data_IF_878045628437
#
_entry.id   IF_878045628437
#
_cell.length_a   1.000
_cell.length_b   1.000
_cell.length_c   1.000
_cell.angle_alpha   90.00
_cell.angle_beta   90.00
_cell.angle_gamma   90.00
#
_symmetry.space_group_name_H-M   'P 1'
#
loop_
_entity.id
_entity.type
_entity.pdbx_description
1 polymer ?
#
# COMPACT_ATOMS: atom_id res chain seq x y z
N UNK A 1 6.49 13.13 -15.18
CA UNK A 1 6.19 12.01 -14.15
C UNK A 1 6.49 10.59 -15.05
N UNK A 2 8.16 9.77 -14.93
CA UNK A 2 7.74 9.27 -15.24
C UNK A 2 7.07 7.97 -15.05
N UNK A 3 6.04 7.61 -16.50
CA UNK A 3 5.36 6.84 -17.23
C UNK A 3 6.21 5.10 -16.57
N UNK A 4 5.53 4.16 -15.55
CA UNK A 4 5.50 3.64 -14.83
C UNK A 4 5.20 2.71 -16.23
N UNK A 5 5.79 1.96 -17.08
CA UNK A 5 5.49 1.06 -18.33
C UNK A 5 4.89 -0.19 -17.91
N UNK A 6 3.50 0.07 -18.40
CA UNK A 6 2.76 -1.80 -18.36
C UNK A 6 3.48 -3.12 -18.67
N UNK A 7 3.89 -3.45 -17.76
CA UNK A 7 4.08 -4.70 -18.52
C UNK A 7 2.99 -5.54 -18.52
N UNK A 8 3.47 -5.56 -19.69
CA UNK A 8 2.07 -7.01 -20.61
C UNK A 8 2.65 -8.22 -19.61
N UNK A 9 1.63 -8.39 -18.29
CA UNK A 9 1.74 -10.23 -18.38
C UNK A 9 1.57 -10.92 -19.24
N UNK A 10 2.03 -11.87 -20.03
CA UNK A 10 1.38 -12.82 -21.17
C UNK A 10 1.06 -14.31 -20.30
N UNK A 11 -0.36 -14.38 -20.44
CA UNK A 11 -0.78 -15.63 -20.24
C UNK A 11 -0.28 -16.77 -20.84
N UNK A 12 -0.02 -17.53 -20.76
CA UNK A 12 0.10 -18.61 -20.97
C UNK A 12 -0.32 -19.59 -20.34
N UNK A 13 -1.40 -20.43 -21.27
CA UNK A 13 -2.57 -21.20 -20.82
C UNK A 13 -1.59 -22.76 -21.10
N UNK A 14 -1.58 -23.74 -20.39
CA UNK A 14 -0.55 -24.50 -19.89
C UNK A 14 -2.09 -25.64 -20.11
N UNK A 15 -2.18 -26.73 -21.09
CA UNK A 15 -3.44 -28.05 -20.56
C UNK A 15 -2.69 -28.98 -19.82
N UNK A 16 -3.85 -29.56 -19.19
CA UNK A 16 -3.66 -30.69 -18.12
C UNK A 16 -2.55 -32.44 -18.79
N UNK A 17 -2.33 -32.76 -18.51
CA UNK A 17 -2.18 -34.19 -18.90
C UNK A 17 -1.18 -35.45 -18.16
N UNK A 18 -0.74 -36.14 -17.14
CA UNK A 18 -0.06 -36.86 -16.81
C UNK A 18 -0.21 -37.30 -15.45
N UNK A 19 -0.57 -38.84 -15.32
CA UNK A 19 -0.93 -39.74 -14.06
C UNK A 19 0.97 -40.23 -14.55
N UNK A 20 0.79 -40.49 -13.03
CA UNK A 20 2.02 -41.57 -12.31
C UNK A 20 3.10 -42.15 -12.87
N UNK A 21 3.85 -42.12 -12.12
CA UNK A 21 4.37 -43.71 -11.80
C UNK A 21 5.75 -43.44 -10.19
N UNK A 22 5.66 -44.01 -9.32
CA UNK A 22 6.39 -44.21 -8.15
C UNK A 22 8.13 -44.41 -8.56
N UNK A 23 8.66 -43.61 -8.08
CA UNK A 23 10.06 -44.38 -7.45
C UNK A 23 11.18 -43.95 -6.97
N UNK A 24 10.95 -43.73 -5.77
CA UNK A 24 12.37 -43.50 -4.47
C UNK A 24 14.08 -43.99 -4.84
N UNK A 25 14.50 -43.43 -4.26
CA UNK A 25 15.76 -42.25 -4.16
C UNK A 25 17.34 -43.26 -4.26
N UNK A 26 17.97 -42.64 -4.64
CA UNK A 26 20.25 -42.83 -5.07
C UNK A 26 20.42 -41.16 -5.09
N UNK A 27 21.39 -41.67 -4.00
CA UNK A 27 22.31 -40.48 -3.38
C UNK A 27 23.73 -40.89 -4.18
N UNK A 28 24.12 -39.63 -4.78
CA UNK A 28 25.88 -39.82 -4.91
C UNK A 28 26.40 -38.06 -5.08
N UNK A 29 26.97 -37.62 -4.59
CA UNK A 29 28.17 -37.61 -4.12
C UNK A 29 29.13 -36.27 -5.20
N UNK A 30 29.70 -35.35 -4.70
CA UNK A 30 31.03 -34.93 -5.17
C UNK A 30 31.16 -34.25 -6.50
N UNK A 31 31.34 -33.45 -6.93
CA UNK A 31 32.65 -32.74 -7.26
C UNK A 31 32.94 -31.05 -7.32
N UNK A 32 34.33 -31.06 -6.76
CA UNK A 32 34.93 -30.10 -6.62
C UNK A 32 35.75 -29.59 -8.27
N UNK A 33 35.60 -28.23 -8.68
CA UNK A 33 36.29 -27.88 -9.65
C UNK A 33 36.96 -26.43 -9.24
N UNK A 34 38.04 -26.46 -9.32
CA UNK A 34 39.02 -25.50 -8.84
C UNK A 34 39.76 -25.11 -10.42
N UNK A 35 39.52 -23.85 -10.61
CA UNK A 35 40.52 -23.05 -11.39
C UNK A 35 41.05 -21.52 -11.23
N UNK A 36 41.99 -21.01 -10.99
CA UNK A 36 43.06 -20.28 -10.32
C UNK A 36 42.66 -19.27 -11.99
N UNK A 37 43.77 -17.96 -11.20
CA UNK A 37 43.50 -16.77 -12.33
C UNK A 37 44.53 -16.61 -13.20
N UNK A 38 44.37 -15.84 -14.16
CA UNK A 38 45.03 -14.34 -15.20
C UNK A 38 43.88 -13.28 -15.48
N UNK A 39 44.59 -11.94 -15.55
CA UNK A 39 45.98 -11.55 -15.78
C UNK A 39 45.48 -10.12 -15.42
N UNK A 40 46.75 -9.35 -14.74
CA UNK A 40 47.87 -8.77 -15.59
C UNK A 40 47.39 -7.29 -16.17
N UNK A 41 46.76 -6.42 -15.99
CA UNK A 41 46.64 -4.93 -17.05
C UNK A 41 47.45 -3.77 -16.10
N UNK A 42 48.53 -3.10 -16.90
CA UNK A 42 49.51 -2.57 -16.51
C UNK A 42 49.37 -0.61 -16.18
N UNK A 43 49.90 -0.60 -15.21
CA UNK A 43 49.73 1.06 -14.65
C UNK A 43 50.52 1.61 -15.60
N UNK A 44 50.03 2.99 -15.68
CA UNK A 44 50.52 3.99 -16.23
C UNK A 44 50.49 4.95 -15.22
N UNK A 45 51.69 5.99 -15.36
CA UNK A 45 51.74 6.63 -13.90
C UNK A 45 51.14 8.19 -14.38
N UNK A 46 50.40 8.57 -13.82
CA UNK A 46 49.36 9.82 -14.19
C UNK A 46 49.46 10.81 -12.90
N UNK A 47 50.31 11.76 -13.18
CA UNK A 47 50.78 12.69 -12.21
C UNK A 47 49.55 13.43 -12.33
N UNK A 48 48.42 13.53 -11.11
CA UNK A 48 47.15 14.27 -10.41
C UNK A 48 47.97 15.39 -9.91
N UNK A 49 47.76 16.41 -9.80
CA UNK A 49 48.34 17.74 -8.75
C UNK A 49 47.21 17.40 -7.47
N UNK A 50 48.20 17.79 -6.88
CA UNK A 50 47.23 18.06 -5.46
C UNK A 50 46.01 19.07 -4.89
N UNK A 51 45.20 19.38 -5.56
CA UNK A 51 44.11 19.97 -4.98
C UNK A 51 44.03 19.83 -3.54
N UNK A 52 44.18 21.15 -2.98
CA UNK A 52 43.65 21.68 -1.48
C UNK A 52 42.42 21.12 -1.12
N UNK A 53 42.31 20.53 0.30
CA UNK A 53 40.88 20.18 0.19
C UNK A 53 39.95 21.78 0.88
N UNK A 54 39.04 22.61 0.30
CA UNK A 54 38.32 23.36 0.22
C UNK A 54 36.97 22.48 1.24
N UNK A 55 37.00 23.14 2.07
CA UNK A 55 35.48 23.19 3.18
C UNK A 55 34.86 22.42 3.63
N UNK A 56 35.15 21.92 4.79
CA UNK A 56 34.15 21.55 6.01
C UNK A 56 32.60 21.13 5.14
N UNK A 57 32.93 20.24 4.75
CA UNK A 57 31.33 19.58 4.64
C UNK A 57 30.06 19.79 5.95
N UNK A 58 29.13 20.59 5.88
CA UNK A 58 28.61 20.93 7.29
C UNK A 58 27.86 20.23 7.07
N UNK A 59 27.96 18.64 7.80
CA UNK A 59 26.85 17.29 7.94
C UNK A 59 25.31 18.12 8.44
N UNK A 60 24.67 18.31 7.96
CA UNK A 60 23.49 18.60 8.18
C UNK A 60 23.26 17.56 8.77
N UNK A 61 23.17 18.14 10.57
CA UNK A 61 22.22 17.57 11.49
C UNK A 61 21.10 17.69 10.76
N UNK A 62 20.75 15.64 10.77
CA UNK A 62 19.17 15.94 10.37
C UNK A 62 18.81 16.02 11.31
N UNK A 63 17.38 15.86 11.57
CA UNK A 63 16.28 15.50 13.02
C UNK A 63 16.64 14.53 13.62
N UNK A 64 17.23 13.47 12.60
CA UNK A 64 17.08 12.05 13.49
C UNK A 64 18.63 11.88 14.09
N UNK A 65 19.64 12.60 12.93
CA UNK A 65 21.10 12.66 13.94
C UNK A 65 21.13 13.55 15.39
N UNK A 66 20.04 14.54 15.31
CA UNK A 66 19.85 15.19 16.69
C UNK A 66 19.35 14.51 17.93
N UNK A 67 18.09 13.38 17.41
CA UNK A 67 17.31 12.80 18.38
C UNK A 67 18.08 11.74 18.60
N UNK A 68 19.70 11.05 18.19
CA UNK A 68 20.02 10.38 18.06
C UNK A 68 21.00 10.68 19.14
N UNK A 69 21.80 11.95 18.76
CA UNK A 69 22.65 12.24 20.12
C UNK A 69 21.74 12.97 21.17
N UNK A 70 20.57 13.27 21.02
CA UNK A 70 19.87 13.77 22.36
C UNK A 70 19.46 12.16 23.21
N UNK A 71 19.15 10.94 22.38
CA UNK A 71 18.93 9.79 23.06
C UNK A 71 20.25 9.06 23.88
N UNK A 72 21.30 9.35 22.98
CA UNK A 72 22.53 8.80 23.48
C UNK A 72 22.74 9.33 24.75
N UNK A 73 22.38 10.61 24.72
CA UNK A 73 23.18 11.87 25.93
C UNK A 73 22.32 11.57 27.00
N UNK A 74 21.03 11.08 26.87
CA UNK A 74 19.75 10.69 27.94
C UNK A 74 20.14 9.48 28.47
N UNK A 75 20.40 8.04 27.33
CA UNK A 75 21.01 7.39 28.22
C UNK A 75 22.33 6.94 27.56
N UNK A 76 23.38 7.26 28.26
CA UNK A 76 24.39 6.93 27.52
C UNK A 76 25.16 5.59 28.28
N UNK A 77 24.36 4.79 28.71
CA UNK A 77 24.83 3.51 29.32
C UNK A 77 23.39 2.23 28.97
N UNK A 78 22.62 2.80 28.22
CA UNK A 78 21.56 2.58 27.09
C UNK A 78 22.48 1.85 25.55
N UNK A 79 22.80 0.48 25.50
CA UNK A 79 23.53 0.23 24.61
C UNK A 79 23.41 -0.26 23.60
N UNK A 80 21.90 -0.12 23.01
CA UNK A 80 21.41 -0.10 21.91
C UNK A 80 20.22 0.72 21.28
N UNK A 81 20.54 1.53 19.76
CA UNK A 81 19.69 1.84 18.64
C UNK A 81 18.16 1.09 18.89
N UNK A 82 18.01 -0.09 19.47
CA UNK A 82 17.05 -1.26 19.53
C UNK A 82 15.94 0.31 20.46
N UNK A 83 16.68 0.59 21.00
CA UNK A 83 15.24 1.80 21.87
C UNK A 83 14.71 2.57 20.87
N UNK A 84 15.31 3.19 19.56
CA UNK A 84 14.64 3.92 18.46
C UNK A 84 14.23 3.49 17.71
N UNK A 85 14.38 2.05 17.35
CA UNK A 85 13.66 1.17 16.04
C UNK A 85 12.55 0.53 16.52
N UNK A 86 12.04 0.28 17.65
CA UNK A 86 11.10 -0.37 18.24
C UNK A 86 9.92 1.13 18.19
N UNK A 87 9.89 2.34 18.86
CA UNK A 87 8.75 2.90 18.22
C UNK A 87 8.79 3.26 16.49
N UNK A 88 10.00 3.42 15.70
CA UNK A 88 9.59 3.79 14.53
C UNK A 88 9.23 2.41 13.43
N UNK A 89 9.19 1.17 14.48
CA UNK A 89 8.46 0.18 13.81
C UNK A 89 7.10 0.25 14.43
N UNK A 90 6.80 0.43 15.31
CA UNK A 90 5.63 0.86 15.82
C UNK A 90 4.34 1.69 14.73
N UNK A 91 4.96 3.13 14.31
CA UNK A 91 4.66 3.85 13.47
C UNK A 91 4.71 3.33 11.90
N UNK A 92 5.48 2.55 11.42
CA UNK A 92 5.07 2.13 9.89
C UNK A 92 4.12 1.05 10.44
N UNK A 93 4.10 0.32 11.36
CA UNK A 93 2.97 -0.54 11.39
C UNK A 93 1.41 0.11 11.53
N UNK A 94 1.48 1.28 12.03
CA UNK A 94 0.35 2.06 12.07
C UNK A 94 -0.05 2.71 11.02
N UNK A 95 1.00 2.89 9.62
CA UNK A 95 0.65 3.21 9.17
C UNK A 95 -0.05 2.19 7.74
N UNK A 96 1.56 1.20 7.39
CA UNK A 96 0.52 -0.11 6.78
C UNK A 96 -0.41 -0.32 7.02
N UNK A 97 -1.35 -0.52 8.66
CA UNK A 97 -2.68 -0.94 8.83
C UNK A 97 -3.27 0.01 8.19
N UNK A 98 -3.15 1.59 8.12
CA UNK A 98 -3.72 2.87 7.53
C UNK A 98 -3.79 2.51 5.86
N UNK A 99 -2.96 2.22 5.23
CA UNK A 99 -2.91 1.85 3.83
C UNK A 99 -3.74 0.88 3.74
N UNK A 100 -3.62 -0.22 4.16
CA UNK A 100 -4.58 -1.83 4.25
C UNK A 100 -5.84 -1.19 4.40
N UNK A 101 -6.54 -0.07 5.58
CA UNK A 101 -7.78 0.30 5.52
C UNK A 101 -8.27 1.03 4.21
N UNK A 102 -7.45 1.70 3.86
CA UNK A 102 -7.27 2.22 2.90
C UNK A 102 -7.92 1.55 1.19
N UNK A 103 -6.85 0.39 1.41
CA UNK A 103 -7.77 -0.43 -0.02
C UNK A 103 -8.43 -1.20 0.17
N UNK A 104 -8.72 -1.50 1.85
CA UNK A 104 -10.31 -2.14 1.67
C UNK A 104 -11.52 -0.93 1.63
N UNK A 105 -11.15 0.19 1.83
CA UNK A 105 -12.74 0.67 1.67
C UNK A 105 -12.34 1.36 -0.13
N UNK A 106 -11.28 1.66 -1.06
CA UNK A 106 -11.48 1.24 -2.29
C UNK A 106 -11.87 0.62 -2.83
N UNK A 107 -11.98 -0.77 -2.87
CA UNK A 107 -12.03 -2.02 -3.41
C UNK A 107 -13.81 -2.01 -2.82
N UNK A 108 -14.07 -1.83 -1.46
CA UNK A 108 -15.84 -1.39 -0.72
C UNK A 108 -16.36 -0.36 -2.35
N UNK A 109 -16.05 0.21 -2.41
CA UNK A 109 -16.05 1.77 -3.09
C UNK A 109 -16.25 1.27 -3.89
N UNK A 110 -15.48 0.90 -5.17
CA UNK A 110 -15.63 0.18 -6.40
C UNK A 110 -16.73 -0.63 -6.29
N UNK A 111 -16.49 -1.90 -5.31
CA UNK A 111 -17.83 -2.76 -5.60
C UNK A 111 -19.50 -2.16 -5.42
N UNK A 112 -19.13 -1.50 -4.30
CA UNK A 112 -20.83 -0.45 -4.43
C UNK A 112 -21.43 0.10 -5.77
N UNK A 113 -20.54 1.29 -6.20
CA UNK A 113 -20.43 1.28 -7.95
C UNK A 113 -21.07 0.47 -8.64
N UNK A 114 -20.55 -0.94 -8.72
CA UNK A 114 -20.54 -1.89 -9.45
C UNK A 114 -22.59 -2.01 -9.17
N UNK A 115 -22.96 -2.37 -7.45
CA UNK A 115 -24.35 -2.44 -6.78
C UNK A 115 -25.20 -1.44 -7.73
N UNK A 116 -24.90 -0.15 -7.60
CA UNK A 116 -25.84 1.16 -8.01
C UNK A 116 -26.14 0.90 -9.50
N UNK A 117 -25.05 0.51 -9.93
CA UNK A 117 -24.93 0.36 -11.76
C UNK A 117 -25.73 -0.40 -12.08
N UNK A 118 -26.36 -1.53 -11.43
CA UNK A 118 -26.94 -2.87 -11.26
C UNK A 118 -28.15 -2.85 -10.86
N UNK A 119 -28.58 -2.32 -9.80
CA UNK A 119 -29.99 -1.54 -9.45
C UNK A 119 -30.74 -0.53 -10.05
N UNK A 120 -29.75 -0.05 -11.05
CA UNK A 120 -30.38 1.18 -12.04
C UNK A 120 -30.64 0.04 -13.00
N UNK A 121 -30.36 -0.26 -13.51
CA UNK A 121 -30.32 -1.19 -15.03
C UNK A 121 -31.66 -2.43 -14.47
N UNK A 122 -31.56 -3.21 -13.18
CA UNK A 122 -32.68 -2.79 -13.08
C UNK A 122 -34.40 -2.57 -12.80
N UNK A 123 -33.85 -1.23 -12.38
CA UNK A 123 -35.48 -0.08 -12.57
C UNK A 123 -35.77 -0.03 -13.74
N UNK A 124 -34.87 0.44 -14.55
CA UNK A 124 -35.18 0.83 -15.81
C UNK A 124 -36.06 -0.26 -17.00
N UNK A 125 -34.99 -2.17 -16.50
CA UNK A 125 -35.62 -3.21 -17.20
C UNK A 125 -37.15 -3.68 -16.63
N UNK A 126 -37.59 -2.87 -15.52
CA UNK A 126 -38.78 -3.24 -15.02
C UNK A 126 -39.77 -2.00 -16.00
N UNK A 127 -39.33 -0.73 -15.35
CA UNK A 127 -39.93 0.07 -16.30
C UNK A 127 -39.89 -0.14 -17.81
N UNK A 128 -39.27 -0.25 -18.34
CA UNK A 128 -39.57 -1.06 -20.01
C UNK A 128 -40.57 -2.21 -20.03
N UNK A 129 -40.91 -2.74 -19.00
CA UNK A 129 -41.48 -4.21 -18.97
C UNK A 129 -43.10 -3.85 -18.42
N UNK A 130 -43.10 -3.03 -18.00
CA UNK A 130 -44.24 -2.14 -17.36
C UNK A 130 -44.68 -1.47 -19.09
N UNK A 131 -43.99 -0.78 -19.75
CA UNK A 131 -44.58 -0.14 -20.96
C UNK A 131 -44.71 -1.25 -21.71
N UNK A 132 -44.81 -2.17 -22.06
CA UNK A 132 -44.63 -3.40 -23.02
C UNK A 132 -46.37 -3.23 -23.18
N UNK A 133 -46.84 -3.34 -24.55
CA UNK A 133 -48.18 -3.31 -25.38
C UNK A 133 -48.71 -1.97 -24.82
N UNK A 134 -47.94 -1.11 -24.87
CA UNK A 134 -48.32 0.77 -24.71
C UNK A 134 -47.57 1.31 -26.14
N UNK A 135 -48.31 2.71 -26.10
CA UNK A 135 -46.83 3.32 -26.85
C UNK A 135 -45.94 3.81 -26.40
N UNK A 136 -45.94 4.24 -25.00
CA UNK A 136 -44.61 4.16 -24.40
C UNK A 136 -43.53 3.22 -24.45
N UNK A 137 -43.65 1.79 -25.20
CA UNK A 137 -43.01 1.26 -25.59
C UNK A 137 -41.86 1.68 -26.37
N UNK A 138 -42.32 2.12 -27.49
CA UNK A 138 -41.21 3.14 -28.57
C UNK A 138 -40.27 3.95 -28.13
N UNK A 139 -40.48 4.49 -26.58
CA UNK A 139 -39.69 5.20 -26.11
C UNK A 139 -38.82 4.52 -25.02
N UNK A 140 -39.26 4.01 -24.39
CA UNK A 140 -39.21 3.42 -22.83
C UNK A 140 -37.71 2.04 -23.44
N UNK A 141 -38.47 1.63 -24.07
CA UNK A 141 -38.26 -0.16 -24.57
C UNK A 141 -37.65 -0.63 -26.07
N UNK A 142 -37.77 0.32 -26.93
CA UNK A 142 -37.75 0.10 -28.40
C UNK A 142 -36.21 -0.11 -28.52
N UNK A 143 -35.70 -0.81 -29.57
CA UNK A 143 -34.08 -1.24 -29.28
C UNK A 143 -33.85 -0.48 -31.21
N UNK A 144 -35.25 -0.22 -31.70
CA UNK A 144 -35.72 0.69 -33.03
C UNK A 144 -34.46 1.90 -33.26
N UNK A 145 -33.83 2.57 -34.14
CA UNK A 145 -33.53 3.94 -34.12
C UNK A 145 -34.38 4.76 -34.21
N UNK A 146 -35.43 4.61 -34.87
CA UNK A 146 -36.40 4.92 -35.85
C UNK A 146 -37.09 6.48 -35.08
N UNK A 147 -36.66 6.27 -33.19
CA UNK A 147 -37.11 7.35 -32.24
C UNK A 147 -36.35 7.90 -31.77
N UNK A 148 -34.59 8.09 -32.55
CA UNK A 148 -33.49 8.16 -31.65
C UNK A 148 -33.48 7.08 -29.90
N UNK A 149 -32.40 7.91 -29.42
CA UNK A 149 -32.26 7.01 -28.62
C UNK A 149 -33.73 6.46 -27.16
N UNK A 150 -33.49 5.12 -26.37
CA UNK A 150 -34.69 4.99 -25.79
C UNK A 150 -33.77 4.57 -24.48
N UNK A 151 -34.62 4.62 -23.34
CA UNK A 151 -33.93 4.02 -22.18
C UNK A 151 -33.55 3.42 -21.80
N UNK A 152 -33.80 2.37 -22.25
CA UNK A 152 -32.94 0.72 -22.75
C UNK A 152 -30.98 0.73 -23.46
N UNK A 153 -31.59 1.32 -24.14
CA UNK A 153 -30.39 1.84 -25.21
C UNK A 153 -29.59 2.58 -24.47
N UNK A 154 -29.99 4.00 -23.58
CA UNK A 154 -29.36 5.10 -22.31
C UNK A 154 -28.56 3.81 -21.46
N UNK A 155 -29.25 2.98 -20.64
CA UNK A 155 -29.03 1.91 -20.17
C UNK A 155 -27.52 1.48 -20.06
N UNK A 156 -27.65 1.10 -21.13
CA UNK A 156 -26.50 0.21 -22.27
C UNK A 156 -25.80 0.49 -21.99
N UNK A 157 -25.36 2.49 -22.49
CA UNK A 157 -24.21 2.93 -22.59
C UNK A 157 -23.94 3.25 -21.18
N UNK A 158 -24.49 3.36 -20.08
CA UNK A 158 -24.64 3.73 -18.82
C UNK A 158 -24.05 2.79 -18.26
N UNK A 159 -23.68 1.55 -18.60
CA UNK A 159 -23.36 0.28 -18.22
C UNK A 159 -22.03 -0.04 -18.46
N UNK A 160 -21.54 0.28 -20.11
CA UNK A 160 -20.22 0.38 -20.42
C UNK A 160 -19.56 1.44 -20.14
N UNK A 161 -19.78 3.05 -19.35
CA UNK A 161 -19.64 3.69 -18.91
C UNK A 161 -18.80 3.16 -17.31
N UNK A 162 -19.93 3.24 -16.76
CA UNK A 162 -19.30 2.07 -15.85
C UNK A 162 -18.78 1.34 -15.48
N UNK A 163 -18.71 0.06 -16.70
CA UNK A 163 -17.35 -0.87 -16.59
C UNK A 163 -15.91 0.08 -16.95
N UNK A 164 -16.21 0.62 -17.87
CA UNK A 164 -14.91 1.31 -18.00
C UNK A 164 -14.10 2.02 -16.96
N UNK A 165 -15.37 2.99 -16.87
CA UNK A 165 -14.49 3.73 -15.11
C UNK A 165 -14.54 3.01 -13.78
N UNK A 166 -14.74 1.75 -13.47
CA UNK A 166 -14.81 0.73 -12.85
C UNK A 166 -13.08 0.05 -13.17
N UNK A 167 -12.90 -0.06 -14.64
CA UNK A 167 -11.76 -0.12 -14.60
C UNK A 167 -10.57 0.53 -14.92
N UNK A 168 -11.02 1.68 -15.04
CA UNK A 168 -9.97 3.00 -14.89
C UNK A 168 -9.55 3.18 -13.21
N UNK A 169 -10.42 2.68 -12.47
CA UNK A 169 -10.28 2.94 -11.15
C UNK A 169 -9.60 2.31 -10.72
N UNK A 170 -10.12 0.22 -10.54
CA UNK A 170 -8.88 -0.39 -10.66
C UNK A 170 -7.24 -0.12 -10.83
N UNK A 171 -7.21 0.35 -12.04
CA UNK A 171 -5.90 0.19 -12.64
C UNK A 171 -5.07 1.49 -12.21
N UNK A 172 -5.68 2.79 -11.72
CA UNK A 172 -4.94 4.13 -11.51
C UNK A 172 -5.07 3.96 -9.79
N UNK A 173 -5.94 3.49 -9.25
CA UNK A 173 -6.52 3.39 -7.72
C UNK A 173 -5.57 1.82 -7.20
N UNK A 174 -6.78 1.19 -6.89
CA UNK A 174 -6.39 0.01 -6.36
C UNK A 174 -5.40 -0.77 -6.38
N UNK A 175 -4.66 -0.98 -7.92
CA UNK A 175 -3.35 -1.35 -8.48
C UNK A 175 -1.90 -0.73 -7.31
N UNK A 176 -2.38 0.87 -7.74
CA UNK A 176 -1.21 1.85 -7.57
C UNK A 176 -1.47 1.43 -5.87
N UNK A 177 -2.21 1.35 -5.02
CA UNK A 177 -1.91 1.28 -3.53
C UNK A 177 -1.17 -0.06 -3.10
N UNK A 178 -1.83 -0.84 -3.84
CA UNK A 178 -1.63 -2.48 -3.54
C UNK A 178 0.03 -2.69 -3.85
N UNK A 179 0.49 -1.95 -5.33
CA UNK A 179 1.93 -1.74 -5.41
C UNK A 179 2.81 -1.37 -4.43
N UNK A 180 2.45 0.18 -3.82
CA UNK A 180 2.97 0.88 -2.98
C UNK A 180 2.95 0.07 -1.85
N UNK A 181 1.81 -0.41 -1.35
CA UNK A 181 2.07 -1.12 0.18
C UNK A 181 2.91 -2.57 -0.09
N UNK A 182 3.27 -3.21 -1.39
CA UNK A 182 3.91 -4.17 -1.01
C UNK A 182 5.15 -3.88 -1.10
N UNK A 183 5.72 -2.91 -2.18
CA UNK A 183 7.36 -2.14 -2.58
C UNK A 183 7.70 -2.00 -1.28
N UNK A 184 6.77 -0.67 -0.40
CA UNK A 184 7.42 -0.62 1.52
C UNK A 184 7.38 -1.67 2.01
N UNK A 185 6.68 -2.48 2.27
CA UNK A 185 6.59 -3.19 3.41
C UNK A 185 7.65 -4.42 3.22
N UNK A 186 8.06 -4.96 1.82
CA UNK A 186 9.10 -5.97 1.19
C UNK A 186 10.39 -5.21 1.57
N UNK A 187 10.76 -3.74 1.23
CA UNK A 187 11.96 -2.98 1.77
C UNK A 187 12.15 -3.12 2.83
N UNK A 188 11.28 -2.86 3.70
CA UNK A 188 11.51 -2.72 5.43
C UNK A 188 11.45 -3.43 6.18
N UNK A 189 10.44 -4.47 5.52
CA UNK A 189 10.84 -5.84 6.24
C UNK A 189 12.12 -6.62 6.09
N UNK A 190 12.65 -6.54 4.55
CA UNK A 190 14.23 -7.13 4.51
C UNK A 190 15.11 -6.44 5.52
N UNK A 191 15.34 -5.40 5.41
CA UNK A 191 15.94 -4.62 6.16
C UNK A 191 16.24 -4.59 7.38
N UNK A 192 14.97 -4.71 8.46
CA UNK A 192 14.51 -5.21 9.67
C UNK A 192 15.05 -6.33 10.14
N UNK A 193 14.60 -7.59 9.15
CA UNK A 193 15.19 -8.72 9.58
C UNK A 193 16.83 -9.08 9.11
N UNK A 194 17.61 -8.28 8.28
CA UNK A 194 19.09 -7.80 8.47
C UNK A 194 19.39 -7.06 9.82
N UNK A 195 18.88 -6.21 9.89
CA UNK A 195 18.98 -5.62 11.40
C UNK A 195 19.28 -6.58 12.40
N UNK A 196 17.90 -7.22 12.67
CA UNK A 196 18.09 -8.06 13.75
C UNK A 196 18.85 -9.43 13.45
N UNK A 197 19.64 -9.73 12.50
CA UNK A 197 20.70 -10.63 12.28
C UNK A 197 22.17 -9.91 13.03
N UNK A 198 21.83 -8.88 12.57
CA UNK A 198 23.06 -7.92 13.38
C UNK A 198 23.23 -7.92 14.46
N UNK A 199 22.07 -7.55 15.13
CA UNK A 199 21.93 -7.73 16.87
C UNK A 199 22.51 -8.85 17.40
N UNK A 200 22.01 -10.02 16.87
CA UNK A 200 22.13 -11.33 17.58
C UNK A 200 23.65 -11.58 17.06
N UNK A 201 24.13 -10.91 15.71
CA UNK A 201 25.81 -11.07 15.89
C UNK A 201 26.35 -10.22 17.15
N UNK A 202 25.79 -9.29 17.36
CA UNK A 202 26.72 -8.33 18.39
C UNK A 202 26.75 -9.07 19.63
N UNK A 203 25.25 -9.26 19.75
CA UNK A 203 25.12 -10.40 21.19
C UNK A 203 25.82 -11.46 21.65
N UNK A 204 26.32 -12.26 20.35
CA UNK A 204 26.74 -13.41 20.75
C UNK A 204 28.12 -13.14 20.88
N UNK A 205 29.03 -12.00 20.26
CA UNK A 205 30.61 -11.45 20.29
C UNK A 205 30.22 -11.04 22.08
N UNK A 206 29.65 -10.19 22.21
CA UNK A 206 29.51 -9.56 23.50
C UNK A 206 29.53 -10.94 24.86
N UNK A 207 28.48 -11.79 24.39
CA UNK A 207 28.52 -12.72 25.65
C UNK A 207 30.01 -13.80 25.70
N UNK A 208 30.38 -13.95 24.52
CA UNK A 208 32.07 -14.50 24.11
C UNK A 208 33.11 -13.99 24.51
N UNK A 209 33.27 -12.34 24.80
CA UNK A 209 34.37 -11.89 25.14
C UNK A 209 33.95 -11.84 26.49
N UNK A 210 32.77 -11.86 27.41
CA UNK A 210 32.81 -11.73 28.87
C UNK A 210 33.05 -13.01 28.96
N UNK A 211 32.68 -13.85 28.61
CA UNK A 211 33.17 -15.14 29.34
C UNK A 211 34.41 -15.66 29.35
N UNK A 212 35.38 -14.88 28.03
CA UNK A 212 36.47 -15.03 27.80
C UNK A 212 37.16 -14.05 29.06
N UNK A 213 37.25 -12.77 29.32
CA UNK A 213 37.32 -12.38 30.39
C UNK A 213 37.52 -12.62 31.54
N UNK A 214 35.95 -13.24 31.80
CA UNK A 214 35.62 -14.02 33.09
C UNK A 214 36.94 -15.08 33.47
N UNK A 215 37.33 -15.78 32.35
CA UNK A 215 38.49 -16.97 32.02
C UNK A 215 40.03 -16.42 32.29
N UNK A 216 40.13 -15.72 32.03
CA UNK A 216 41.10 -14.86 31.72
C UNK A 216 41.63 -14.46 32.77
N UNK A 217 40.93 -13.60 33.53
CA UNK A 217 40.92 -13.29 35.17
C UNK A 217 40.89 -14.36 36.01
N UNK A 218 40.20 -15.45 36.13
CA UNK A 218 40.36 -16.54 36.69
C UNK A 218 41.54 -17.28 36.43
N UNK A 219 42.24 -17.32 35.95
CA UNK A 219 43.39 -18.01 35.23
C UNK A 219 44.56 -17.08 36.02
N UNK A 220 44.53 -15.74 35.67
CA UNK A 220 45.34 -14.78 36.23
C UNK A 220 45.27 -14.55 37.24
N UNK A 221 44.25 -14.79 38.58
CA UNK A 221 44.18 -14.59 40.08
C UNK A 221 45.19 -16.25 40.34
N UNK A 222 45.25 -17.31 39.50
CA UNK A 222 45.62 -18.87 40.34
C UNK A 222 47.03 -18.64 39.44
N UNK A 223 47.52 -17.50 39.08
CA UNK A 223 49.18 -17.20 39.09
C UNK A 223 49.41 -18.31 37.65
N UNK A 224 48.21 -18.61 36.68
CA UNK A 224 48.63 -19.47 35.30
C UNK A 224 49.05 -18.31 34.29
N UNK A 225 50.18 -18.86 33.41
CA UNK A 225 50.46 -18.18 32.15
C UNK A 225 48.90 -18.29 31.30
N UNK A 226 48.65 -16.94 30.62
CA UNK A 226 47.34 -16.81 30.09
C UNK A 226 47.78 -16.50 28.20
N UNK A 227 48.66 -16.62 27.47
CA UNK A 227 49.57 -15.83 26.70
C UNK A 227 48.21 -16.29 25.38
N UNK A 228 47.77 -17.44 24.68
CA UNK A 228 46.77 -17.92 24.21
C UNK A 228 45.37 -18.06 24.29
N UNK A 229 45.29 -17.03 25.66
CA UNK A 229 43.63 -16.46 25.96
C UNK A 229 43.67 -14.92 26.17
N UNK A 230 44.61 -14.57 26.06
CA UNK A 230 44.71 -13.12 26.13
C UNK A 230 44.71 -13.10 23.96
N UNK A 231 45.85 -13.58 23.25
CA UNK A 231 45.46 -13.48 22.74
C UNK A 231 43.91 -13.98 21.24
N UNK A 232 43.31 -14.96 22.25
CA UNK A 232 42.15 -15.33 21.46
C UNK A 232 41.25 -13.99 22.07
N UNK A 233 41.23 -13.31 23.62
CA UNK A 233 40.45 -12.51 23.81
C UNK A 233 40.56 -11.49 22.39
N UNK A 234 41.79 -10.86 22.62
CA UNK A 234 42.28 -9.40 21.41
C UNK A 234 41.55 -10.08 20.01
N UNK A 235 41.57 -11.31 19.26
CA UNK A 235 40.70 -11.68 18.04
C UNK A 235 38.89 -11.41 18.29
N UNK A 236 38.40 -11.55 19.73
CA UNK A 236 36.91 -11.52 19.85
C UNK A 236 36.76 -10.73 20.02
N UNK A 237 37.47 -9.44 20.78
CA UNK A 237 37.57 -7.84 20.74
C UNK A 237 37.52 -7.26 19.65
N UNK A 238 38.21 -7.73 18.49
CA UNK A 238 38.39 -7.22 17.41
C UNK A 238 36.90 -7.32 16.26
N UNK A 239 36.86 -8.42 16.60
CA UNK A 239 35.69 -8.92 16.13
C UNK A 239 34.09 -8.42 16.64
N UNK A 240 33.95 -7.98 17.85
CA UNK A 240 32.69 -7.23 18.38
C UNK A 240 32.62 -6.24 18.21
N UNK A 241 33.91 -5.17 18.01
CA UNK A 241 33.80 -3.90 17.82
C UNK A 241 33.23 -3.78 16.14
N UNK A 242 33.79 -5.12 15.00
CA UNK A 242 33.74 -5.04 13.81
C UNK A 242 31.86 -5.08 13.71
N UNK A 243 31.43 -6.18 14.56
CA UNK A 243 29.87 -6.65 14.25
C UNK A 243 29.55 -5.58 15.09
N UNK A 244 29.63 -4.76 15.77
CA UNK A 244 29.07 -3.84 16.67
C UNK A 244 28.85 -2.09 15.62
N UNK A 245 29.87 -2.01 15.11
CA UNK A 245 30.19 -1.02 13.90
C UNK A 245 29.48 -1.34 12.65
N UNK A 246 28.84 -2.46 12.18
CA UNK A 246 27.95 -2.80 11.17
C UNK A 246 26.89 -2.97 11.63
N UNK A 247 26.49 -3.50 12.98
CA UNK A 247 25.12 -3.55 13.49
C UNK A 247 24.47 -1.71 13.78
N UNK A 248 25.30 -1.06 13.72
CA UNK A 248 25.31 0.49 14.01
C UNK A 248 25.09 1.10 12.68
N UNK A 249 25.55 0.73 11.40
CA UNK A 249 25.66 1.58 10.23
C UNK A 249 24.54 0.43 10.04
N UNK A 250 23.44 -0.47 9.93
CA UNK A 250 22.72 -1.22 9.87
C UNK A 250 21.44 -0.68 10.79
N UNK A 251 21.68 -0.57 11.52
CA UNK A 251 20.31 0.27 12.35
C UNK A 251 20.01 1.82 12.16
N UNK A 252 21.29 2.35 11.64
CA UNK A 252 20.97 3.98 11.06
C UNK A 252 19.82 3.68 10.16
N UNK A 253 20.68 2.49 8.87
CA UNK A 253 19.81 2.70 7.82
C UNK A 253 18.48 2.19 7.95
N UNK A 254 18.22 1.31 8.35
CA UNK A 254 16.56 0.92 8.64
C UNK A 254 16.30 1.52 9.62
N UNK A 255 16.45 3.06 10.20
CA UNK A 255 15.60 4.00 11.33
C UNK A 255 15.04 4.88 10.20
N UNK A 256 16.40 5.84 8.98
CA UNK A 256 16.26 6.47 7.79
C UNK A 256 15.32 5.78 6.73
N UNK A 257 14.77 4.61 6.60
CA UNK A 257 14.42 3.74 5.97
C UNK A 257 12.94 3.83 6.36
N UNK A 258 12.67 3.59 7.49
CA UNK A 258 11.16 3.52 8.74
C UNK A 258 11.24 5.36 8.76
N UNK A 259 11.66 6.08 8.94
CA UNK A 259 11.25 7.01 8.62
C UNK A 259 10.44 7.82 7.23
N UNK A 260 11.69 8.17 6.06
CA UNK A 260 11.54 7.88 5.13
C UNK A 260 9.81 7.80 4.59
N UNK A 261 10.15 6.38 5.41
CA UNK A 261 8.19 5.93 5.09
C UNK A 261 7.52 6.64 5.73
N UNK A 262 7.76 6.81 6.96
CA UNK A 262 6.71 6.98 8.02
C UNK A 262 6.47 8.91 7.66
N UNK A 263 7.60 9.33 7.46
CA UNK A 263 7.07 10.90 7.29
C UNK A 263 7.31 11.83 6.03
N UNK A 264 7.71 11.39 5.27
CA UNK A 264 7.69 10.99 4.00
C UNK A 264 6.81 10.55 2.81
N UNK A 265 6.30 9.62 3.53
CA UNK A 265 4.94 8.40 2.60
C UNK A 265 4.00 9.46 1.95
N UNK A 266 3.96 10.57 2.56
CA UNK A 266 2.82 11.67 2.10
C UNK A 266 2.98 11.63 0.59
N UNK A 267 4.49 11.93 0.11
CA UNK A 267 4.87 12.24 -1.50
C UNK A 267 4.54 11.16 -2.25
N UNK A 268 4.33 9.53 -1.91
CA UNK A 268 3.79 8.86 -2.69
C UNK A 268 2.16 8.73 -2.51
N UNK A 269 1.62 8.89 -1.51
CA UNK A 269 0.13 9.07 -1.04
C UNK A 269 -0.49 10.55 -2.08
N UNK A 270 0.74 11.77 -2.42
CA UNK A 270 0.17 12.68 -2.95
C UNK A 270 -0.51 12.20 -4.45
N UNK A 271 0.14 11.67 -5.44
CA UNK A 271 -0.41 11.36 -6.87
C UNK A 271 -1.54 10.40 -6.76
N UNK A 272 -1.20 9.37 -5.47
CA UNK A 272 -2.98 8.56 -5.30
C UNK A 272 -4.08 9.26 -5.52
N UNK A 273 -3.80 10.49 -4.37
CA UNK A 273 -5.02 11.41 -3.99
C UNK A 273 -5.25 12.13 -5.58
N UNK A 274 -4.12 12.62 -6.12
CA UNK A 274 -4.93 13.45 -7.78
C UNK A 274 -5.15 12.35 -8.45
N UNK A 275 -4.75 11.07 -8.70
CA UNK A 275 -5.66 10.09 -9.40
C UNK A 275 -7.23 10.05 -8.75
N UNK A 276 -7.36 10.09 -7.43
CA UNK A 276 -8.48 9.82 -7.44
C UNK A 276 -9.60 11.08 -7.74
N UNK A 277 -9.17 11.85 -7.36
CA UNK A 277 -9.83 13.46 -7.69
C UNK A 277 -9.99 13.69 -8.99
N UNK A 278 -9.45 13.17 -9.97
CA UNK A 278 -9.33 13.74 -11.37
C UNK A 278 -10.05 12.34 -12.18
N UNK A 279 -10.29 11.50 -11.28
CA UNK A 279 -11.10 9.94 -12.22
C UNK A 279 -12.55 9.92 -11.27
N UNK A 280 -12.46 10.90 -10.42
CA UNK A 280 -13.69 11.22 -9.79
C UNK A 280 -14.75 12.64 -10.76
N UNK A 281 -13.81 13.66 -10.80
CA UNK A 281 -14.32 14.30 -11.68
C UNK A 281 -14.75 14.17 -13.29
N UNK A 282 -13.58 13.06 -13.83
CA UNK A 282 -14.32 12.71 -14.89
C UNK A 282 -15.32 11.66 -14.89
N UNK A 283 -15.50 10.66 -13.69
CA UNK A 283 -16.81 9.68 -14.09
C UNK A 283 -17.89 10.80 -13.78
N UNK A 284 -17.97 11.50 -12.93
CA UNK A 284 -18.97 12.68 -12.58
C UNK A 284 -19.28 13.14 -14.10
N UNK A 285 -18.90 13.74 -14.71
CA UNK A 285 -18.76 14.44 -16.27
C UNK A 285 -19.60 13.76 -16.94
N UNK A 286 -18.74 12.59 -17.45
CA UNK A 286 -19.29 11.56 -18.05
C UNK A 286 -20.57 11.07 -17.93
N UNK A 287 -20.90 10.94 -16.68
CA UNK A 287 -22.43 10.19 -15.99
C UNK A 287 -23.66 11.59 -16.50
N UNK A 288 -23.13 12.98 -16.76
CA UNK A 288 -23.65 13.80 -15.91
C UNK A 288 -23.99 14.15 -17.87
N UNK A 289 -22.97 13.89 -18.45
CA UNK A 289 -22.70 13.55 -20.31
C UNK A 289 -24.46 12.49 -20.53
N UNK A 290 -24.74 11.09 -20.14
CA UNK A 290 -25.34 10.74 -20.16
C UNK A 290 -26.55 10.93 -19.76
N UNK A 291 -26.80 11.44 -18.63
CA UNK A 291 -27.82 12.19 -18.38
C UNK A 291 -28.53 13.04 -18.81
N UNK A 292 -27.92 13.57 -19.33
CA UNK A 292 -29.06 14.69 -20.12
C UNK A 292 -29.46 14.32 -21.15
N UNK A 293 -29.82 13.00 -22.00
CA UNK A 293 -30.36 12.23 -22.65
C UNK A 293 -31.44 11.71 -21.76
N UNK A 294 -31.56 11.57 -20.67
CA UNK A 294 -32.83 11.26 -20.25
C UNK A 294 -34.00 12.28 -19.98
N UNK A 295 -33.18 13.97 -20.27
CA UNK A 295 -34.51 15.01 -20.55
C UNK A 295 -34.77 15.22 -21.41
N UNK A 296 -34.26 14.49 -23.09
CA UNK A 296 -34.91 14.54 -24.36
C UNK A 296 -35.91 13.28 -24.06
N UNK A 297 -35.27 12.14 -23.38
CA UNK A 297 -36.35 11.15 -23.16
C UNK A 297 -37.82 11.36 -22.63
N UNK A 298 -37.32 11.81 -21.50
CA UNK A 298 -38.92 12.85 -20.49
C UNK A 298 -39.38 13.39 -21.31
N UNK A 299 -38.90 14.86 -22.39
CA UNK A 299 -39.62 15.40 -23.36
C UNK A 299 -40.44 14.61 -24.35
N UNK A 300 -39.61 13.65 -24.86
CA UNK A 300 -40.55 12.29 -25.69
C UNK A 300 -41.49 11.88 -24.83
N UNK A 301 -41.37 11.11 -24.21
CA UNK A 301 -42.50 10.87 -23.08
C UNK A 301 -43.77 11.56 -22.89
N UNK A 302 -43.33 13.15 -22.65
CA UNK A 302 -44.57 14.27 -22.17
C UNK A 302 -45.05 14.57 -23.22
N UNK A 303 -44.37 14.43 -24.70
CA UNK A 303 -45.30 14.67 -26.13
C UNK A 303 -46.34 13.65 -26.58
N UNK A 304 -45.87 12.36 -26.28
CA UNK A 304 -46.47 11.42 -26.78
C UNK A 304 -47.81 11.19 -25.55
N UNK A 305 -47.79 11.71 -24.56
CA UNK A 305 -48.89 11.91 -23.58
C UNK A 305 -49.62 12.90 -24.44
N UNK A 306 -49.26 13.93 -24.72
CA UNK A 306 -50.20 15.22 -25.18
C UNK A 306 -51.06 14.77 -26.61
N UNK A 307 -50.14 14.04 -27.08
CA UNK A 307 -50.82 13.33 -28.46
C UNK A 307 -51.92 12.18 -27.98
N UNK A 308 -51.70 11.56 -27.60
CA UNK A 308 -52.91 10.27 -27.18
C UNK A 308 -54.18 10.86 -26.13
N UNK A 309 -54.25 11.85 -25.39
CA UNK A 309 -54.97 12.06 -24.43
C UNK A 309 -55.76 13.86 -24.75
N UNK A 310 -54.72 14.30 -25.55
CA UNK A 310 -55.20 15.67 -25.47
C UNK A 310 -54.14 16.69 -24.21
N UNK A 311 -54.35 17.47 -24.49
CA UNK A 311 -54.01 18.44 -23.29
C UNK A 311 -54.81 18.02 -21.81
N UNK A 312 -53.47 17.02 -20.91
CA UNK A 312 -53.69 16.78 -19.98
C UNK A 312 -54.18 17.76 -18.61
N UNK A 313 -54.90 17.83 -17.89
CA UNK A 313 -55.19 19.18 -17.21
C UNK A 313 -53.96 19.02 -16.24
N UNK A 314 -53.38 20.39 -15.73
CA UNK A 314 -52.66 20.68 -15.37
C UNK A 314 -52.05 20.58 -14.12
N UNK A 315 -53.32 19.63 -13.63
CA UNK A 315 -53.58 19.27 -12.23
C UNK A 315 -53.43 18.12 -12.18
N UNK A 316 -53.28 17.13 -13.06
CA UNK A 316 -52.46 15.29 -13.44
C UNK A 316 -51.10 15.56 -13.41
N UNK A 317 -50.13 17.15 -13.33
CA UNK A 317 -49.10 16.62 -12.82
C UNK A 317 -48.66 16.88 -11.32
N UNK A 318 -49.27 15.96 -10.58
CA UNK A 318 -48.26 16.39 -9.34
C UNK A 318 -46.74 16.31 -9.57
N UNK A 319 -46.65 17.36 -9.28
CA UNK A 319 -45.75 18.31 -9.06
C UNK A 319 -45.29 17.16 -7.40
N UNK A 320 -44.00 15.90 -8.28
CA UNK A 320 -43.26 15.45 -7.64
C UNK A 320 -41.98 16.41 -7.03
N UNK A 321 -42.74 17.10 -6.25
CA UNK A 321 -41.74 17.89 -5.87
C UNK A 321 -40.65 16.94 -5.03
N UNK A 322 -39.95 16.83 -5.47
CA UNK A 322 -38.43 16.55 -5.32
C UNK A 322 -38.26 16.93 -3.88
N UNK A 323 -38.91 16.84 -2.73
CA UNK A 323 -38.82 17.80 -1.85
C UNK A 323 -37.26 17.12 -1.14
N UNK A 324 -36.21 17.63 -1.86
CA UNK A 324 -34.96 17.65 -1.84
C UNK A 324 -34.90 18.39 -0.11
N UNK A 325 -35.55 17.27 0.56
CA UNK A 325 -35.37 17.64 2.34
C UNK A 325 -33.48 16.92 2.30
N UNK A 326 -32.45 17.31 1.93
CA UNK A 326 -31.07 16.92 2.65
C UNK A 326 -31.69 17.60 3.87
N UNK A 327 -32.19 16.68 5.04
CA UNK A 327 -32.80 16.30 6.22
C UNK A 327 -30.94 15.78 6.50
N UNK A 328 -30.44 16.82 7.25
CA UNK A 328 -29.85 17.44 8.07
C UNK A 328 -30.22 17.34 9.27
N UNK A 329 -30.39 16.04 9.34
CA UNK A 329 -30.93 15.54 10.90
C UNK A 329 -29.63 15.14 11.55
N UNK A 330 -28.67 15.72 11.31
CA UNK A 330 -27.80 16.12 12.19
C UNK A 330 -27.18 16.81 14.15
N UNK A 331 -28.96 16.23 14.74
CA UNK A 331 -28.93 16.95 16.01
C UNK A 331 -29.95 15.71 16.34
N UNK A 332 -29.14 14.98 16.95
CA UNK A 332 -29.20 13.89 17.77
C UNK A 332 -28.12 13.27 18.17
N UNK A 333 -27.33 13.73 18.43
CA UNK A 333 -26.39 12.55 19.54
C UNK A 333 -25.78 13.54 20.69
N UNK A 334 -27.24 13.49 21.40
CA UNK A 334 -27.44 13.86 22.88
C UNK A 334 -27.49 12.76 23.57
N UNK A 335 -26.01 12.05 24.57
CA UNK A 335 -26.33 11.85 25.74
C UNK A 335 -27.48 10.40 26.27
N UNK A 336 -26.94 9.54 26.30
CA UNK A 336 -27.40 8.29 27.10
C UNK A 336 -26.08 7.42 27.46
N UNK A 337 -25.65 7.24 27.99
CA UNK A 337 -26.34 7.35 29.42
C UNK A 337 -25.12 6.51 30.55
N UNK A 338 -25.06 6.76 31.72
CA UNK A 338 -24.36 6.21 32.97
C UNK A 338 -24.94 4.56 33.13
N UNK A 339 -23.68 3.79 32.96
CA UNK A 339 -24.37 2.45 33.45
C UNK A 339 -22.49 2.53 35.00
N UNK A 340 -23.56 2.29 36.05
CA UNK A 340 -23.18 2.47 37.23
C UNK A 340 -22.64 1.17 37.18
N UNK A 341 -21.56 0.79 37.96
CA UNK A 341 -21.08 -0.44 39.17
C UNK A 341 -22.11 -1.67 38.70
N UNK A 342 -20.96 -2.75 38.90
CA UNK A 342 -21.63 -3.83 39.51
C UNK A 342 -19.97 -4.58 40.16
N UNK A 343 -19.68 -3.85 41.20
CA UNK A 343 -19.11 -5.09 42.30
C UNK A 343 -19.02 -6.10 42.21
N UNK A 344 -18.38 -7.24 41.76
CA UNK A 344 -18.28 -8.87 42.24
C UNK A 344 -17.02 -9.37 43.05
N UNK A 345 -16.71 -9.21 44.01
CA UNK A 345 -15.22 -10.19 45.26
C UNK A 345 -16.39 -11.45 44.84
N UNK A 346 -15.36 -12.10 45.41
CA UNK A 346 -15.80 -13.37 45.54
C UNK A 346 -14.78 -14.40 44.55
N UNK A 347 -13.57 -15.18 44.57
CA UNK A 347 -12.82 -15.82 45.82
C UNK A 347 -11.48 -15.57 45.43
#
# INVERSE_FOLDING_TARGET
MPLFGKKKKAETSAEEGGKGDASSPEAAKHEKKKSTPSSAEKAGPSRRTVAKPTSEVKQKNTQVLYRLNYAVKQHPNEPSRSAELVPLTKEFEYMRKNIRSLLTATKKYQKAMGEVAKARSEVYGCTAKIAEGTPLADVLASKKVVLGESLVTLDGKLIKADEQASEDYQGKIIDYVTEWEAILTKKIESELKYTQKQAKNLKHYEMKVEKLRKTVAAKEEKGKPTPQMTEKLARNEEKLKETHEEYEKTATKTCHLLEEATKKGWKDFHPLVQAMLVWESNRAADEQALFKQVDDIKNKVAHLAERLDGPLPAEAFVEVVLVSRLTTDSDDLENSGDSEASDEELD
#
